data_IF_322528507798
#
_entry.id   IF_322528507798
#
_cell.length_a   1.000
_cell.length_b   1.000
_cell.length_c   1.000
_cell.angle_alpha   90.00
_cell.angle_beta   90.00
_cell.angle_gamma   90.00
#
_symmetry.space_group_name_H-M   'P 1'
#
loop_
_entity.id
_entity.type
_entity.pdbx_description
1 polymer ?
#
# COMPACT_ATOMS: atom_id res chain seq x y z
N UNK A 1 -29.46 -8.58 4.05
CA UNK A 1 -28.58 -7.41 3.34
C UNK A 1 -27.43 -8.23 3.75
N UNK A 2 -26.48 -8.68 3.08
CA UNK A 2 -25.09 -9.69 2.20
C UNK A 2 -24.11 -8.58 2.62
N UNK A 3 -23.28 -8.19 3.65
CA UNK A 3 -22.39 -7.94 3.66
C UNK A 3 -21.17 -8.33 2.55
N UNK A 4 -20.88 -7.21 1.42
CA UNK A 4 -19.85 -7.97 0.20
C UNK A 4 -18.38 -7.72 1.40
N UNK A 5 -17.52 -8.87 1.44
CA UNK A 5 -16.53 -9.02 2.10
C UNK A 5 -15.38 -8.33 0.65
N UNK A 6 -14.88 -7.53 0.73
CA UNK A 6 -13.61 -7.16 -0.57
C UNK A 6 -12.61 -7.70 0.12
N UNK A 7 -12.06 -8.67 -0.60
CA UNK A 7 -10.56 -9.13 0.06
C UNK A 7 -9.69 -8.41 -1.15
N UNK A 8 -8.84 -8.31 -0.08
CA UNK A 8 -7.63 -7.50 -0.66
C UNK A 8 -6.54 -8.77 -1.36
N UNK A 9 -6.54 -8.52 -2.90
CA UNK A 9 -5.58 -9.68 -3.15
C UNK A 9 -4.32 -9.48 -3.21
N UNK A 10 -3.40 -9.95 -2.53
CA UNK A 10 -1.68 -9.67 -2.45
C UNK A 10 -1.31 -10.20 -4.13
N UNK A 11 -1.33 -9.64 -5.00
CA UNK A 11 0.05 -10.18 -6.19
C UNK A 11 1.09 -9.88 -5.71
N UNK A 12 1.84 -10.81 -6.12
CA UNK A 12 3.65 -10.80 -6.28
C UNK A 12 4.02 -10.56 -7.24
N UNK A 13 5.06 -10.34 -7.79
CA UNK A 13 5.18 -10.08 -9.13
C UNK A 13 6.37 -11.60 -9.37
N UNK A 14 6.08 -11.96 -10.06
CA UNK A 14 7.01 -13.37 -10.66
C UNK A 14 8.10 -12.67 -10.89
N UNK A 15 8.93 -13.92 -10.54
CA UNK A 15 10.83 -13.93 -10.63
C UNK A 15 10.42 -14.67 -12.02
N UNK A 16 11.04 -14.13 -13.27
CA UNK A 16 11.31 -14.82 -14.44
C UNK A 16 12.97 -16.14 -14.14
N UNK A 17 12.75 -17.21 -14.03
CA UNK A 17 13.53 -17.76 -15.04
C UNK A 17 13.63 -19.20 -14.71
N UNK A 18 13.72 -20.06 -15.83
CA UNK A 18 14.08 -21.22 -16.28
C UNK A 18 13.77 -22.39 -15.66
N UNK A 19 13.04 -23.24 -16.21
CA UNK A 19 13.24 -24.52 -16.37
C UNK A 19 11.71 -25.59 -15.74
N UNK A 20 11.27 -26.36 -16.63
CA UNK A 20 10.54 -27.73 -16.77
C UNK A 20 9.11 -27.59 -16.41
N UNK A 21 7.82 -28.30 -17.04
CA UNK A 21 6.88 -28.44 -17.02
C UNK A 21 5.74 -29.06 -15.68
N UNK A 22 4.98 -27.92 -15.04
CA UNK A 22 4.47 -28.96 -13.93
C UNK A 22 2.61 -28.85 -14.74
N UNK A 23 1.77 -29.76 -15.24
CA UNK A 23 0.62 -29.36 -15.80
C UNK A 23 -0.11 -29.03 -14.53
N UNK A 24 -0.28 -27.97 -14.04
CA UNK A 24 -1.54 -27.40 -12.91
C UNK A 24 -1.91 -26.31 -13.48
N UNK A 25 -3.41 -26.76 -13.86
CA UNK A 25 -3.84 -25.46 -13.90
C UNK A 25 -3.87 -24.01 -13.71
N UNK A 26 -3.60 -23.36 -13.88
CA UNK A 26 -3.25 -21.99 -13.54
C UNK A 26 -4.61 -21.15 -14.30
N UNK A 27 -5.61 -21.09 -13.07
CA UNK A 27 -6.94 -20.53 -13.34
C UNK A 27 -6.17 -19.05 -13.64
N UNK A 28 -6.00 -18.61 -14.79
CA UNK A 28 -5.41 -17.33 -15.44
C UNK A 28 -6.63 -16.33 -14.47
N UNK A 29 -6.11 -16.16 -13.20
CA UNK A 29 -6.48 -14.39 -12.61
C UNK A 29 -6.37 -13.49 -13.36
N UNK A 30 -7.75 -13.38 -14.89
CA UNK A 30 -7.58 -12.00 -15.28
C UNK A 30 -7.04 -10.89 -14.53
N UNK A 31 -5.99 -10.35 -15.13
CA UNK A 31 -5.65 -9.08 -14.63
C UNK A 31 -6.93 -8.04 -14.39
N UNK A 32 -7.55 -7.83 -13.01
CA UNK A 32 -8.29 -7.17 -13.06
C UNK A 32 -8.16 -5.73 -13.63
N UNK A 33 -8.81 -4.91 -14.33
CA UNK A 33 -8.49 -3.31 -14.60
C UNK A 33 -7.67 -2.70 -13.36
N UNK A 34 -6.96 -1.93 -13.89
CA UNK A 34 -6.06 -1.37 -12.77
C UNK A 34 -7.18 -0.70 -12.06
N UNK A 35 -6.96 -0.14 -10.47
CA UNK A 35 -7.46 0.50 -9.91
C UNK A 35 -8.20 1.60 -10.64
N UNK A 36 -9.23 2.44 -10.10
CA UNK A 36 -9.38 3.66 -11.35
C UNK A 36 -8.74 4.91 -10.11
N UNK A 37 -7.94 5.50 -10.47
CA UNK A 37 -7.05 7.04 -9.88
C UNK A 37 -8.34 7.06 -7.98
N UNK A 38 -7.44 7.56 -7.24
CA UNK A 38 -7.83 7.59 -6.04
C UNK A 38 -8.12 9.39 -6.18
N UNK A 39 -9.26 9.80 -5.89
CA UNK A 39 -9.78 10.96 -5.90
C UNK A 39 -9.52 11.58 -3.93
N UNK A 40 -8.78 12.47 -3.75
CA UNK A 40 -8.12 13.27 -2.76
C UNK A 40 -9.19 13.21 -1.65
N UNK A 41 -10.76 13.36 -2.15
CA UNK A 41 -11.26 13.28 -1.11
C UNK A 41 -12.25 11.82 -0.75
N UNK A 42 -11.29 10.90 -1.18
CA UNK A 42 -12.28 8.86 -0.69
C UNK A 42 -11.20 8.73 -0.23
N UNK A 43 -9.96 9.10 0.25
CA UNK A 43 -9.54 8.42 1.25
C UNK A 43 -9.77 8.45 2.50
N UNK A 44 -9.11 7.19 3.09
CA UNK A 44 -9.38 6.61 4.09
C UNK A 44 -8.37 7.01 5.60
N UNK A 45 -8.75 6.88 6.68
CA UNK A 45 -7.43 6.79 7.59
C UNK A 45 -6.98 5.47 7.51
N UNK A 46 -5.41 5.37 7.67
CA UNK A 46 -5.08 4.50 7.47
C UNK A 46 -5.31 3.11 8.37
N UNK A 47 -5.03 4.29 9.84
CA UNK A 47 -5.31 3.47 11.36
C UNK A 47 -6.21 4.84 12.10
N UNK A 48 -6.78 4.26 13.60
CA UNK A 48 -7.66 5.76 13.73
C UNK A 48 -6.25 6.10 15.35
N UNK A 49 -6.90 6.93 15.28
CA UNK A 49 -5.82 7.61 16.35
C UNK A 49 -5.28 9.10 16.07
N UNK A 50 -4.71 9.65 17.64
CA UNK A 50 -4.38 10.92 16.97
C UNK A 50 -2.92 11.34 16.29
N UNK A 51 -2.68 12.39 15.74
CA UNK A 51 -1.54 12.49 15.14
C UNK A 51 -0.54 12.86 16.18
N UNK A 52 0.46 12.36 16.00
CA UNK A 52 1.55 12.31 17.42
C UNK A 52 3.01 13.16 16.71
N UNK A 53 2.75 13.32 15.29
CA UNK A 53 4.37 13.93 14.51
C UNK A 53 3.31 14.33 13.15
N UNK A 54 3.08 15.90 12.53
CA UNK A 54 2.23 16.44 11.89
C UNK A 54 3.72 16.00 10.58
N UNK A 55 3.05 16.55 9.59
CA UNK A 55 3.81 16.53 8.18
C UNK A 55 4.74 17.97 8.52
N UNK A 56 6.17 18.00 8.26
CA UNK A 56 7.06 19.26 8.08
C UNK A 56 7.71 18.86 6.77
N UNK A 57 7.61 19.74 6.35
CA UNK A 57 7.79 20.03 5.23
C UNK A 57 9.58 20.04 5.24
N UNK A 58 10.43 19.88 4.34
CA UNK A 58 11.45 19.79 4.33
C UNK A 58 12.23 20.94 3.21
N UNK A 59 12.84 22.17 3.53
CA UNK A 59 13.47 23.35 2.89
C UNK A 59 13.47 23.01 1.52
N UNK A 60 14.64 21.85 1.25
CA UNK A 60 15.15 21.00 0.05
C UNK A 60 14.69 19.77 -0.07
N UNK A 61 15.12 19.30 -1.61
CA UNK A 61 15.14 17.41 -1.38
C UNK A 61 15.58 16.80 -0.35
N UNK A 62 17.04 17.15 0.07
CA UNK A 62 17.59 16.51 1.13
C UNK A 62 17.59 17.23 2.64
N UNK A 63 16.69 18.31 2.57
CA UNK A 63 16.73 19.42 4.09
C UNK A 63 16.12 18.13 4.97
N UNK A 64 16.12 18.40 6.60
CA UNK A 64 15.64 17.52 7.48
C UNK A 64 14.03 18.42 7.35
N UNK A 65 13.22 17.30 7.85
CA UNK A 65 12.05 17.52 8.27
C UNK A 65 11.51 15.96 8.61
N UNK A 66 9.64 15.90 8.04
CA UNK A 66 9.06 15.22 8.18
C UNK A 66 7.93 14.94 7.38
N UNK A 67 8.34 13.96 6.13
CA UNK A 67 7.33 13.64 5.06
C UNK A 67 6.54 12.95 4.88
N UNK A 68 5.96 12.56 6.46
CA UNK A 68 4.57 12.04 6.20
C UNK A 68 4.02 12.54 7.47
N UNK A 69 2.95 11.70 8.29
CA UNK A 69 2.34 11.78 9.61
C UNK A 69 2.44 10.47 10.33
N UNK A 70 2.78 11.10 11.53
CA UNK A 70 3.03 9.61 12.75
C UNK A 70 1.35 9.71 13.41
N UNK A 71 0.55 8.69 13.19
CA UNK A 71 -0.76 8.08 14.14
C UNK A 71 -0.26 7.34 15.07
N UNK A 72 -0.72 7.59 16.13
CA UNK A 72 -0.34 6.80 17.12
C UNK A 72 -1.55 5.59 17.37
N UNK A 73 -1.26 4.33 17.61
CA UNK A 73 -1.87 3.22 17.46
C UNK A 73 -1.19 1.90 18.29
N UNK A 74 -1.52 1.58 19.25
CA UNK A 74 -1.24 0.29 19.85
C UNK A 74 -0.81 -0.76 18.86
N UNK A 75 0.24 -1.97 19.36
CA UNK A 75 0.63 -2.85 18.57
C UNK A 75 -0.16 -3.76 17.98
N UNK A 76 -0.20 -4.22 17.03
CA UNK A 76 -1.19 -5.49 16.67
C UNK A 76 -2.44 -5.02 15.82
N UNK A 77 -2.88 -3.15 16.14
CA UNK A 77 -4.09 -2.86 15.60
C UNK A 77 -3.47 -2.81 13.88
N UNK A 78 -4.85 -3.47 13.23
CA UNK A 78 -4.52 -3.54 11.67
C UNK A 78 -4.59 -2.49 10.93
N UNK A 79 -3.49 -2.21 10.13
CA UNK A 79 -3.43 -0.80 9.49
C UNK A 79 -4.23 -1.19 7.69
N UNK A 80 -4.83 0.09 7.47
CA UNK A 80 -5.64 -0.21 6.06
C UNK A 80 -5.06 0.50 5.15
N UNK A 81 -4.80 0.17 3.53
CA UNK A 81 -4.56 0.78 2.52
C UNK A 81 -5.86 2.03 2.70
N UNK A 82 -5.10 3.18 2.35
CA UNK A 82 -5.65 4.73 2.64
C UNK A 82 -7.02 4.57 1.04
N UNK A 83 -6.41 4.50 0.31
CA UNK A 83 -7.16 4.40 -0.68
C UNK A 83 -6.84 3.06 -1.71
N UNK A 84 -7.81 2.44 -2.78
CA UNK A 84 -7.38 1.38 -3.55
C UNK A 84 -6.26 1.46 -4.33
N UNK A 85 -5.52 0.37 -5.15
CA UNK A 85 -4.33 0.39 -5.38
C UNK A 85 -3.58 -0.55 -5.82
N UNK A 86 -2.29 -0.72 -6.11
CA UNK A 86 -1.59 -1.60 -6.46
C UNK A 86 -0.07 -1.53 -5.59
N UNK A 87 -0.26 -2.61 -4.62
CA UNK A 87 1.54 -2.28 -4.17
C UNK A 87 2.35 -2.52 -4.59
N UNK A 88 3.49 -1.44 -4.98
CA UNK A 88 4.45 -1.71 -6.01
C UNK A 88 6.09 -1.94 -4.86
N UNK A 89 5.76 -1.96 -3.53
CA UNK A 89 6.96 -2.28 -2.42
C UNK A 89 6.20 -2.93 -0.74
N UNK A 90 6.52 -4.05 -0.75
CA UNK A 90 6.39 -4.68 0.80
C UNK A 90 7.65 -5.31 1.47
N UNK A 91 8.25 -4.79 2.37
CA UNK A 91 9.30 -5.01 2.66
C UNK A 91 9.88 -4.67 4.07
N UNK A 92 11.55 -4.75 4.19
CA UNK A 92 11.84 -4.40 4.62
C UNK A 92 13.17 -2.89 4.79
N UNK A 93 12.85 -2.04 5.18
CA UNK A 93 14.02 -0.92 4.80
C UNK A 93 14.94 -0.30 5.90
N UNK A 94 16.32 -0.79 6.30
CA UNK A 94 16.61 0.04 7.60
C UNK A 94 16.16 -0.70 9.02
N UNK A 95 15.79 -2.01 8.87
CA UNK A 95 14.86 -2.32 10.22
C UNK A 95 14.00 -2.48 10.23
N UNK A 96 12.69 -1.38 9.27
CA UNK A 96 11.56 -1.04 9.48
C UNK A 96 10.57 -1.59 8.56
N UNK A 97 9.47 -1.46 8.21
CA UNK A 97 8.49 -2.40 7.39
C UNK A 97 7.82 -1.58 7.19
N UNK A 98 7.94 -1.73 5.05
CA UNK A 98 7.32 -0.83 4.60
C UNK A 98 6.61 -1.14 3.80
N UNK A 99 5.00 -0.78 3.49
CA UNK A 99 4.49 -0.57 2.23
C UNK A 99 4.30 0.34 0.88
N UNK A 100 4.37 0.32 0.31
CA UNK A 100 4.05 1.21 -0.83
C UNK A 100 2.69 1.14 -1.70
N UNK A 101 1.91 1.54 -1.97
CA UNK A 101 0.87 1.26 -2.88
C UNK A 101 1.02 2.76 -3.88
N UNK A 102 0.39 2.06 -5.33
CA UNK A 102 0.67 3.23 -6.12
C UNK A 102 -1.17 3.19 -6.66
N UNK A 103 -1.37 4.57 -6.21
CA UNK A 103 -3.39 4.65 -6.36
C UNK A 103 -3.21 5.20 -7.81
N UNK A 104 -2.86 4.84 -8.56
CA UNK A 104 -2.91 5.73 -10.12
C UNK A 104 -2.94 7.45 -10.23
N UNK A 105 -3.18 8.27 -11.18
CA UNK A 105 -2.61 9.24 -11.20
C UNK A 105 -1.60 10.24 -10.58
N UNK A 106 -0.55 9.58 -10.55
CA UNK A 106 0.54 9.78 -10.13
C UNK A 106 0.11 9.85 -8.37
N UNK A 107 -0.37 8.98 -8.00
CA UNK A 107 -0.46 9.56 -6.19
C UNK A 107 -0.39 8.10 -5.59
N UNK A 108 0.50 7.90 -4.90
CA UNK A 108 1.42 7.17 -3.80
C UNK A 108 1.03 7.10 -2.37
N UNK A 109 0.82 6.04 -1.61
CA UNK A 109 1.09 6.11 0.03
C UNK A 109 2.38 5.53 0.07
N UNK A 110 2.82 5.56 1.15
CA UNK A 110 3.88 4.61 1.94
C UNK A 110 2.99 4.95 3.34
N UNK A 111 3.04 3.59 3.99
CA UNK A 111 2.88 3.13 5.53
C UNK A 111 3.91 2.22 6.02
N UNK A 112 4.15 2.42 6.93
CA UNK A 112 5.71 2.11 7.55
C UNK A 112 5.28 1.75 9.26
#
# INVERSE_FOLDING_TARGET
MALGGSGVAIVAPGTRDGERAAEGGAEAWAASPGPAPASPGSWLWPVQGPVVRPFDAPEGRYGPGHRGIDIAAEHGVPVVAPADGVVTFAGQVGGHLFVTIDHGGGLRSTCS
#
